data_IF_421599343660
#
_entry.id   IF_421599343660
#
_cell.length_a   1.000
_cell.length_b   1.000
_cell.length_c   1.000
_cell.angle_alpha   90.00
_cell.angle_beta   90.00
_cell.angle_gamma   90.00
#
_symmetry.space_group_name_H-M   'P 1'
#
loop_
_entity.id
_entity.type
_entity.pdbx_description
1 polymer ?
#
# COMPACT_ATOMS: atom_id res chain seq x y z
N UNK A 1 -12.95 -13.65 12.45
CA UNK A 1 -11.40 -13.66 12.54
C UNK A 1 -10.35 -13.22 11.43
N UNK A 2 -10.62 -13.79 10.20
CA UNK A 2 -10.36 -14.07 8.72
C UNK A 2 -10.00 -12.91 8.36
N UNK A 3 -10.81 -11.24 8.79
CA UNK A 3 -11.17 -10.70 8.12
C UNK A 3 -9.94 -9.33 9.03
N UNK A 4 -9.51 -9.32 10.30
CA UNK A 4 -8.51 -8.90 11.10
C UNK A 4 -7.43 -9.27 10.52
N UNK A 5 -6.93 -10.69 10.09
CA UNK A 5 -5.81 -11.09 9.46
C UNK A 5 -5.48 -10.14 7.99
N UNK A 6 -6.46 -10.48 7.11
CA UNK A 6 -6.57 -9.44 6.11
C UNK A 6 -6.32 -7.84 5.76
N UNK A 7 -6.83 -7.08 6.73
CA UNK A 7 -6.75 -5.87 7.15
C UNK A 7 -5.03 -6.00 7.91
N UNK A 8 -4.62 -6.74 8.40
CA UNK A 8 -2.81 -6.52 9.18
C UNK A 8 -2.33 -7.12 7.95
N UNK A 9 -2.75 -7.91 7.59
CA UNK A 9 -1.65 -7.87 6.40
C UNK A 9 -1.53 -7.14 5.02
N UNK A 10 -2.55 -6.34 4.96
CA UNK A 10 -2.09 -5.21 4.10
C UNK A 10 -2.29 -3.92 4.64
N UNK A 11 -1.88 -3.52 6.13
CA UNK A 11 -1.38 -2.66 6.70
C UNK A 11 -0.05 -3.07 6.70
N UNK A 12 0.35 -4.09 7.35
CA UNK A 12 1.75 -3.95 6.85
C UNK A 12 2.61 -3.97 5.72
N UNK A 13 1.97 -4.36 4.38
CA UNK A 13 2.32 -3.64 3.49
C UNK A 13 1.99 -2.56 3.17
N UNK A 14 1.52 -1.50 3.71
CA UNK A 14 1.04 0.02 2.87
C UNK A 14 2.08 0.41 4.23
N UNK A 15 2.61 0.38 5.87
CA UNK A 15 3.78 0.50 6.43
C UNK A 15 4.60 0.25 6.05
N UNK A 16 4.99 -0.58 5.43
CA UNK A 16 6.64 -0.66 4.80
C UNK A 16 6.48 0.32 3.73
N UNK A 17 5.73 0.11 2.47
CA UNK A 17 5.76 1.21 1.67
C UNK A 17 5.78 2.95 2.34
N UNK A 18 5.26 2.94 3.02
CA UNK A 18 5.24 4.39 3.57
C UNK A 18 6.64 4.80 4.08
N UNK A 19 7.33 3.43 5.26
CA UNK A 19 8.45 3.99 5.73
C UNK A 19 9.55 4.32 5.35
N UNK A 20 9.70 3.39 3.92
CA UNK A 20 10.48 3.50 2.91
C UNK A 20 10.13 5.06 2.49
N UNK A 21 8.97 5.65 2.24
CA UNK A 21 8.93 6.76 1.54
C UNK A 21 9.25 7.83 2.48
N UNK A 22 9.01 7.99 3.59
CA UNK A 22 9.60 8.58 4.94
C UNK A 22 11.42 8.53 4.75
N UNK A 23 11.53 7.21 4.53
CA UNK A 23 13.11 7.00 4.65
C UNK A 23 13.87 8.13 2.88
N UNK A 24 13.43 8.44 2.55
CA UNK A 24 13.72 8.75 0.98
C UNK A 24 13.36 10.25 1.52
N UNK A 25 12.30 10.51 2.67
CA UNK A 25 11.84 11.84 2.26
C UNK A 25 13.48 12.75 3.07
N UNK A 26 14.39 12.02 3.39
CA UNK A 26 15.49 12.50 3.99
C UNK A 26 16.49 12.82 2.27
N UNK A 27 16.44 12.43 1.42
CA UNK A 27 17.33 12.30 -0.31
C UNK A 27 16.66 13.88 -0.55
N UNK A 28 15.25 14.34 -0.11
CA UNK A 28 14.72 15.89 -0.36
C UNK A 28 15.50 16.46 0.78
N UNK A 29 15.60 16.68 2.07
CA UNK A 29 16.38 17.40 2.81
C UNK A 29 17.98 17.34 2.32
N UNK A 30 18.78 16.68 1.64
CA UNK A 30 19.85 16.73 1.30
C UNK A 30 20.22 17.70 0.28
N UNK A 31 19.34 18.15 -0.25
CA UNK A 31 19.13 19.05 -1.05
C UNK A 31 18.79 18.99 -2.76
N UNK A 32 18.54 17.84 -3.03
CA UNK A 32 17.19 17.72 -3.76
C UNK A 32 15.90 18.14 -4.43
N UNK A 33 15.95 18.84 -5.72
CA UNK A 33 14.74 19.43 -6.22
C UNK A 33 13.73 18.49 -5.81
N UNK A 34 12.54 18.76 -4.54
CA UNK A 34 11.85 18.13 -4.60
C UNK A 34 10.63 17.42 -5.66
N UNK A 35 10.52 18.18 -6.94
CA UNK A 35 10.30 17.41 -8.39
C UNK A 35 10.89 15.64 -8.48
N UNK A 36 12.07 15.79 -8.50
CA UNK A 36 13.24 14.92 -9.03
C UNK A 36 13.14 13.77 -7.88
N UNK A 37 12.32 14.17 -6.41
CA UNK A 37 12.44 13.40 -5.34
C UNK A 37 10.64 12.55 -5.82
N UNK A 38 9.72 13.05 -6.14
CA UNK A 38 8.54 12.31 -6.44
C UNK A 38 8.62 11.49 -7.53
N UNK A 39 9.63 12.36 -8.69
CA UNK A 39 9.84 11.22 -9.77
C UNK A 39 10.22 9.99 -9.70
N UNK A 40 11.75 9.86 -9.05
CA UNK A 40 12.20 8.97 -8.07
C UNK A 40 11.62 7.93 -7.44
N UNK A 41 10.48 8.40 -6.73
CA UNK A 41 9.76 7.56 -5.76
C UNK A 41 8.72 7.06 -6.34
N UNK A 42 8.09 7.46 -7.68
CA UNK A 42 7.04 7.19 -8.53
C UNK A 42 7.96 5.83 -9.95
N UNK A 43 9.20 6.02 -9.46
CA UNK A 43 9.91 4.64 -10.59
C UNK A 43 10.18 3.82 -9.35
N UNK A 44 10.29 3.87 -8.13
CA UNK A 44 10.49 2.73 -7.18
C UNK A 44 8.89 1.53 -7.09
N UNK A 45 9.96 0.51 -6.80
CA UNK A 45 8.55 -0.54 -6.98
C UNK A 45 7.47 -0.58 -4.84
N UNK A 46 8.27 0.51 -4.07
CA UNK A 46 7.96 0.82 -2.95
C UNK A 46 6.97 1.26 -3.12
N UNK A 47 6.51 2.37 -4.13
CA UNK A 47 5.39 3.08 -4.01
C UNK A 47 3.95 1.92 -4.55
N UNK A 48 4.41 0.91 -5.04
CA UNK A 48 3.51 0.25 -5.80
C UNK A 48 2.96 -1.11 -4.49
N UNK A 49 3.79 -0.84 -3.67
CA UNK A 49 3.48 -1.68 -2.35
C UNK A 49 2.72 -0.90 -1.75
N UNK A 50 3.01 0.47 -1.36
CA UNK A 50 1.95 1.40 -0.76
C UNK A 50 0.47 1.31 -1.37
N UNK A 51 0.68 1.65 -2.71
CA UNK A 51 -0.63 1.42 -3.39
C UNK A 51 -1.39 -0.06 -3.25
N UNK A 52 -0.49 -1.37 -3.52
CA UNK A 52 -1.05 -2.51 -3.48
C UNK A 52 -1.70 -2.76 -1.92
N UNK A 53 -0.94 -2.14 -1.16
CA UNK A 53 -1.34 -2.29 0.45
C UNK A 53 -2.70 -1.79 0.83
N UNK A 54 -3.27 -0.49 0.11
CA UNK A 54 -4.09 0.41 0.55
C UNK A 54 -5.34 -0.20 0.14
N UNK A 55 -4.78 -0.58 -1.49
CA UNK A 55 -6.24 -1.46 -2.05
C UNK A 55 -6.81 -2.95 -1.56
N UNK A 56 -5.89 -3.84 -0.85
CA UNK A 56 -6.50 -4.67 -0.07
C UNK A 56 -6.67 -4.58 0.85
N UNK A 57 -6.52 -3.28 1.80
CA UNK A 57 -6.87 -2.95 2.79
C UNK A 57 -8.63 -2.44 2.37
N UNK A 58 -9.09 -1.54 1.24
CA UNK A 58 -10.10 -0.78 1.22
C UNK A 58 -10.88 -2.03 0.59
N UNK A 59 -10.72 -2.97 -0.17
CA UNK A 59 -11.35 -4.49 -0.67
C UNK A 59 -11.48 -5.07 0.50
N UNK A 60 -10.79 -5.18 1.68
CA UNK A 60 -11.25 -6.11 2.91
C UNK A 60 -12.03 -5.50 3.44
N UNK A 61 -12.01 -4.05 3.48
CA UNK A 61 -12.97 -3.32 4.13
C UNK A 61 -14.17 -3.09 3.45
N UNK A 62 -14.52 -2.99 2.66
CA UNK A 62 -15.47 -2.75 1.31
C UNK A 62 -16.53 -3.93 0.82
N UNK A 63 -15.61 -5.18 1.79
CA UNK A 63 -16.33 -6.39 1.57
C UNK A 63 -17.44 -6.32 2.51
N UNK A 64 -18.22 -5.97 3.38
CA UNK A 64 -19.39 -5.88 4.29
C UNK A 64 -20.30 -7.38 3.90
N UNK A 65 -19.17 -8.63 4.22
CA UNK A 65 -20.29 -9.82 4.17
C UNK A 65 -20.80 -10.10 2.88
N UNK A 66 -20.32 -9.93 1.38
CA UNK A 66 -21.43 -10.26 0.38
C UNK A 66 -19.94 -11.33 -0.60
N UNK A 67 -19.51 -12.52 -0.40
CA UNK A 67 -18.67 -13.04 -0.63
C UNK A 67 -19.15 -14.71 -0.21
N UNK A 68 -20.56 -14.79 0.07
CA UNK A 68 -20.36 -16.61 -0.31
C UNK A 68 -21.79 -16.55 -1.45
N UNK A 69 -20.89 -16.08 -2.26
CA UNK A 69 -21.07 -16.26 -4.02
C UNK A 69 -20.48 -16.01 -5.41
N UNK A 70 -19.41 -15.85 -5.08
CA UNK A 70 -18.41 -15.04 -6.56
C UNK A 70 -17.07 -16.67 -6.58
N UNK A 71 -17.04 -17.41 -5.52
CA UNK A 71 -16.32 -18.43 -5.53
C UNK A 71 -16.66 -19.85 -5.95
N UNK A 72 -18.00 -19.95 -6.38
CA UNK A 72 -18.49 -21.21 -6.39
C UNK A 72 -18.92 -21.09 -8.09
N UNK A 73 -18.12 -20.48 -8.87
CA UNK A 73 -18.92 -20.07 -10.51
C UNK A 73 -17.22 -19.93 -11.22
N UNK A 74 -16.68 -20.78 -11.15
CA UNK A 74 -15.54 -21.16 -11.85
C UNK A 74 -15.09 -22.56 -11.79
#
# INVERSE_FOLDING_TARGET
>A
MIRLFFVLIGFSLAVIGGVSMLAYLNLLTTGYNSAMYFMFLLQRIEFYFFIIGVMIIIGAMTVPMKQRNRRKKR
#
